data_IF_280178261716
#
_entry.id   IF_280178261716
#
_cell.length_a   1.000
_cell.length_b   1.000
_cell.length_c   1.000
_cell.angle_alpha   90.00
_cell.angle_beta   90.00
_cell.angle_gamma   90.00
#
_symmetry.space_group_name_H-M   'P 1'
#
loop_
_entity.id
_entity.type
_entity.pdbx_description
1 polymer ?
#
# COMPACT_ATOMS: atom_id res chain seq x y z
N UNK A 1 34.07 16.85 13.06
CA UNK A 1 33.22 17.11 11.36
C UNK A 1 32.68 18.36 11.52
N UNK A 2 32.51 18.82 10.42
CA UNK A 2 31.70 20.48 10.85
C UNK A 2 30.19 20.58 10.99
N UNK A 3 29.81 21.18 11.72
CA UNK A 3 28.44 21.06 11.61
C UNK A 3 26.97 21.29 10.16
N UNK A 4 28.00 22.13 9.31
CA UNK A 4 27.37 22.65 8.14
C UNK A 4 27.62 21.02 7.14
N UNK A 5 28.65 20.82 7.12
CA UNK A 5 28.46 19.02 6.57
C UNK A 5 28.15 17.95 6.45
N UNK A 6 27.84 18.21 8.19
CA UNK A 6 26.83 16.89 8.71
C UNK A 6 25.33 17.65 8.47
N UNK A 7 24.65 18.74 8.54
CA UNK A 7 23.83 19.10 8.33
C UNK A 7 23.32 19.08 6.54
N UNK A 8 24.28 19.37 5.77
CA UNK A 8 23.94 18.93 4.28
C UNK A 8 24.30 17.65 4.15
N UNK A 9 24.82 16.33 4.82
CA UNK A 9 24.38 14.80 4.72
C UNK A 9 22.91 14.51 5.30
N UNK A 10 22.47 14.93 6.47
CA UNK A 10 21.60 14.89 7.11
C UNK A 10 20.83 14.81 6.24
N UNK A 11 20.24 16.17 5.50
CA UNK A 11 19.58 16.63 4.62
C UNK A 11 19.56 15.79 3.06
N UNK A 12 20.49 15.67 2.74
CA UNK A 12 20.53 14.75 1.10
C UNK A 12 20.02 13.05 1.41
N UNK A 13 20.30 12.47 2.92
CA UNK A 13 20.16 11.15 3.01
C UNK A 13 18.66 10.98 3.97
N UNK A 14 18.21 12.04 4.06
CA UNK A 14 17.02 11.59 4.55
C UNK A 14 15.39 13.28 4.33
N UNK A 15 16.15 13.70 3.73
CA UNK A 15 15.01 14.88 2.95
C UNK A 15 13.92 15.34 4.34
N UNK A 16 14.56 15.43 5.05
CA UNK A 16 13.66 15.98 6.73
C UNK A 16 12.70 17.02 6.25
N UNK A 17 11.75 17.26 6.90
CA UNK A 17 11.11 18.73 7.16
C UNK A 17 11.49 19.56 7.87
N UNK A 18 11.29 21.09 7.64
CA UNK A 18 11.80 21.56 8.37
C UNK A 18 11.89 21.73 9.94
N UNK A 19 11.00 20.80 10.44
CA UNK A 19 10.60 20.99 11.80
C UNK A 19 11.35 20.00 12.41
N UNK A 20 11.81 18.64 11.34
CA UNK A 20 12.71 17.64 11.86
C UNK A 20 13.99 17.72 11.86
N UNK A 21 14.46 18.62 10.99
CA UNK A 21 15.50 19.48 10.73
C UNK A 21 16.18 20.15 11.89
N UNK A 22 15.06 21.20 12.35
CA UNK A 22 15.57 21.62 13.54
C UNK A 22 15.61 21.09 14.62
N UNK A 23 15.21 20.19 14.83
CA UNK A 23 15.24 19.41 16.09
C UNK A 23 16.31 18.41 16.13
N UNK A 24 16.48 18.31 14.80
CA UNK A 24 18.00 17.35 14.84
C UNK A 24 19.15 18.17 14.78
N UNK A 25 19.39 19.68 14.53
CA UNK A 25 20.35 20.49 14.49
C UNK A 25 20.47 20.49 16.55
N UNK A 26 19.33 21.12 17.06
CA UNK A 26 19.42 21.41 18.39
C UNK A 26 19.96 20.15 19.25
N UNK A 27 19.82 19.02 19.04
CA UNK A 27 20.43 17.79 19.32
C UNK A 27 21.89 17.75 18.81
N UNK A 28 21.65 18.73 17.79
CA UNK A 28 23.66 18.53 17.86
C UNK A 28 24.25 19.78 18.53
N UNK A 29 23.43 20.49 19.28
CA UNK A 29 23.81 21.63 20.06
C UNK A 29 24.23 23.22 19.02
N UNK A 30 24.09 22.90 17.82
CA UNK A 30 24.33 23.82 16.80
C UNK A 30 23.73 25.50 17.10
N UNK A 31 24.20 26.10 17.18
CA UNK A 31 24.20 27.57 17.38
C UNK A 31 23.73 27.97 16.03
N UNK A 32 22.35 29.15 15.96
CA UNK A 32 21.39 29.18 14.93
C UNK A 32 21.51 28.30 13.99
N UNK A 33 20.37 27.38 14.08
CA UNK A 33 20.03 26.43 13.37
C UNK A 33 19.38 27.15 11.80
N UNK A 34 18.63 28.40 11.86
CA UNK A 34 18.03 28.58 11.19
C UNK A 34 18.83 28.95 9.85
N UNK A 35 19.92 29.61 10.57
CA UNK A 35 21.09 30.25 9.59
C UNK A 35 21.85 29.21 9.01
N UNK A 36 21.80 27.93 9.55
CA UNK A 36 22.67 26.65 9.29
C UNK A 36 21.66 26.63 7.81
N UNK A 37 20.39 25.94 8.00
CA UNK A 37 19.46 25.79 6.85
C UNK A 37 19.46 26.35 5.64
N UNK A 38 19.51 27.79 6.30
CA UNK A 38 19.83 28.96 4.61
C UNK A 38 21.10 28.98 4.44
N UNK A 39 22.05 29.00 4.63
CA UNK A 39 23.80 28.44 4.28
C UNK A 39 23.78 27.70 3.42
N UNK A 40 23.11 25.86 4.15
CA UNK A 40 22.94 24.87 2.89
C UNK A 40 22.11 24.76 1.78
N UNK A 41 21.49 25.55 1.72
CA UNK A 41 20.08 25.84 0.44
C UNK A 41 19.16 24.83 0.72
N UNK A 42 18.90 24.73 2.40
CA UNK A 42 17.60 23.89 2.77
C UNK A 42 15.99 24.85 2.13
N UNK A 43 15.43 23.74 1.30
CA UNK A 43 14.29 23.90 0.39
C UNK A 43 13.29 23.34 1.10
N UNK A 44 12.41 23.07 1.63
CA UNK A 44 10.68 22.01 2.16
C UNK A 44 10.58 21.62 0.99
N UNK A 45 10.06 22.90 0.37
CA UNK A 45 8.97 22.33 -0.90
C UNK A 45 10.04 20.84 -2.04
N UNK A 46 11.65 20.85 -1.94
CA UNK A 46 12.37 20.24 -2.65
C UNK A 46 12.41 18.91 -1.84
N UNK A 47 12.38 19.08 -0.32
CA UNK A 47 12.25 17.60 0.62
C UNK A 47 10.78 17.23 0.38
N UNK A 48 10.01 17.69 -0.31
CA UNK A 48 8.82 17.36 -0.19
C UNK A 48 8.99 16.43 -1.66
N UNK A 49 9.65 17.44 -2.48
CA UNK A 49 9.32 16.08 -3.70
C UNK A 49 10.26 15.18 -3.37
N UNK A 50 11.31 15.26 -3.32
CA UNK A 50 11.77 13.77 -2.83
C UNK A 50 11.01 12.38 -2.35
N UNK A 51 10.36 12.79 -1.52
CA UNK A 51 9.68 12.07 -0.83
C UNK A 51 8.28 11.90 -1.72
N UNK A 52 8.04 12.62 -2.30
CA UNK A 52 6.42 12.38 -3.11
C UNK A 52 6.97 11.27 -4.73
N UNK A 53 7.87 11.95 -5.57
CA UNK A 53 8.95 11.07 -5.91
C UNK A 53 9.02 9.82 -5.90
N UNK A 54 10.01 9.13 -4.13
CA UNK A 54 9.82 7.85 -3.89
C UNK A 54 8.67 7.58 -3.39
N UNK A 55 7.59 8.16 -3.00
CA UNK A 55 6.04 7.13 -2.75
C UNK A 55 5.41 6.66 -4.14
N UNK A 56 5.85 7.77 -5.00
CA UNK A 56 4.96 7.62 -6.85
C UNK A 56 6.11 6.48 -7.24
N UNK A 57 7.03 6.56 -7.25
CA UNK A 57 7.99 5.13 -7.81
C UNK A 57 7.74 3.94 -6.97
N UNK A 58 7.34 3.68 -5.92
CA UNK A 58 6.94 2.97 -4.69
C UNK A 58 5.57 2.30 -4.92
N UNK A 59 4.20 3.01 -5.69
CA UNK A 59 3.06 2.55 -5.73
C UNK A 59 2.09 2.99 -4.56
N UNK A 60 2.66 3.74 -3.91
CA UNK A 60 2.09 3.97 -2.79
C UNK A 60 0.84 4.74 -3.36
N UNK A 61 -0.46 4.22 -2.72
CA UNK A 61 -1.71 5.18 -2.35
C UNK A 61 -1.31 6.29 -1.70
N UNK A 62 -2.14 7.52 -2.93
CA UNK A 62 -2.13 8.88 -1.64
C UNK A 62 -2.60 8.97 -0.81
N UNK A 63 -3.44 8.15 -0.22
CA UNK A 63 -4.16 8.43 1.49
C UNK A 63 -2.56 7.60 1.87
N UNK A 64 -1.78 6.94 1.73
CA UNK A 64 -0.73 6.20 2.37
C UNK A 64 0.40 7.09 2.18
N UNK A 65 0.45 8.36 1.12
CA UNK A 65 1.43 9.14 1.03
C UNK A 65 0.97 10.12 1.84
N UNK A 66 -0.11 10.69 2.41
CA UNK A 66 -0.63 11.80 3.16
C UNK A 66 0.06 11.37 4.75
N UNK A 67 -0.61 10.39 4.80
CA UNK A 67 0.20 9.76 6.34
C UNK A 67 1.57 9.89 6.51
N UNK A 68 1.94 8.98 5.11
CA UNK A 68 3.46 9.24 5.41
C UNK A 68 4.82 10.28 5.85
N UNK A 69 3.78 11.51 4.91
CA UNK A 69 4.45 12.87 4.94
C UNK A 69 4.12 13.65 6.33
N UNK A 70 2.96 13.32 6.95
CA UNK A 70 2.04 13.96 8.25
C UNK A 70 3.19 13.31 9.48
N UNK A 71 3.50 12.00 9.23
CA UNK A 71 4.48 11.61 10.12
C UNK A 71 5.88 11.64 9.59
N UNK A 72 6.29 12.18 8.91
CA UNK A 72 7.41 13.02 8.47
C UNK A 72 7.59 14.43 9.50
N UNK A 73 6.30 14.86 9.38
CA UNK A 73 5.87 16.70 10.13
C UNK A 73 6.42 17.48 8.86
N UNK A 74 5.93 16.89 7.80
CA UNK A 74 5.34 18.03 6.92
C UNK A 74 3.79 18.59 7.20
N UNK A 75 3.76 20.24 6.84
CA UNK A 75 2.62 20.86 6.71
C UNK A 75 1.31 20.07 5.97
N UNK A 76 0.14 19.92 6.24
CA UNK A 76 -1.18 19.53 5.61
C UNK A 76 -1.09 20.47 4.73
N UNK A 77 -0.98 21.57 4.79
CA UNK A 77 -1.61 22.04 3.47
C UNK A 77 -0.38 22.31 2.17
N UNK A 78 0.90 22.24 2.98
CA UNK A 78 2.09 21.96 1.63
C UNK A 78 1.92 20.72 1.17
N UNK A 79 1.62 19.62 1.68
CA UNK A 79 1.11 18.48 1.00
C UNK A 79 0.01 18.42 0.32
N UNK A 80 -1.30 18.95 0.82
CA UNK A 80 -2.06 19.26 -0.49
C UNK A 80 -1.84 19.96 -1.82
N UNK A 81 -1.36 20.90 -1.54
CA UNK A 81 -0.48 21.13 -2.89
C UNK A 81 0.23 20.17 -3.82
N UNK A 82 1.10 19.60 -2.76
CA UNK A 82 1.84 19.10 -3.82
C UNK A 82 0.98 17.51 -4.98
N UNK A 83 0.25 17.18 -3.98
CA UNK A 83 -0.52 16.21 -4.31
C UNK A 83 -1.12 16.33 -6.03
N UNK A 84 -1.67 17.89 -5.21
CA UNK A 84 -1.97 18.58 -6.96
C UNK A 84 -0.76 18.89 -7.62
N UNK A 85 -0.10 19.14 -7.74
CA UNK A 85 0.95 19.31 -8.54
C UNK A 85 1.60 17.89 -9.17
N UNK A 86 1.24 16.57 -8.50
CA UNK A 86 1.57 15.60 -8.93
C UNK A 86 0.42 14.14 -9.31
N UNK A 87 -0.58 15.26 -9.87
CA UNK A 87 -1.54 15.02 -10.02
C UNK A 87 -1.75 14.12 -10.94
N UNK A 88 -1.01 14.55 -11.84
CA UNK A 88 -0.95 13.50 -13.29
C UNK A 88 -0.16 12.16 -13.16
N UNK A 89 1.03 11.72 -12.11
CA UNK A 89 1.75 10.66 -12.09
C UNK A 89 1.05 9.72 -10.93
N UNK A 90 0.41 10.61 -9.96
CA UNK A 90 -0.47 9.73 -9.06
C UNK A 90 -1.88 9.28 -9.64
N UNK A 91 -1.99 9.18 -10.60
CA UNK A 91 -3.32 8.92 -11.66
C UNK A 91 -2.80 8.24 -12.97
N UNK A 92 -1.59 8.03 -13.06
CA UNK A 92 -1.09 7.25 -13.92
C UNK A 92 -0.96 6.04 -13.87
N UNK A 93 -1.24 5.02 -14.14
CA UNK A 93 -1.80 3.40 -13.77
C UNK A 93 -0.15 2.77 -13.90
N UNK A 94 -0.05 2.99 -14.90
CA UNK A 94 1.60 2.77 -15.16
C UNK A 94 2.61 2.51 -14.05
N UNK A 95 2.42 3.67 -13.40
CA UNK A 95 3.00 3.91 -12.00
C UNK A 95 2.74 2.75 -11.07
N UNK A 96 1.55 2.62 -10.70
CA UNK A 96 1.18 1.46 -10.01
C UNK A 96 1.01 0.29 -10.30
N UNK A 97 0.71 -0.47 -11.47
CA UNK A 97 0.55 -1.35 -12.02
C UNK A 97 1.41 -2.61 -11.15
N UNK A 98 2.81 -2.56 -11.78
CA UNK A 98 3.33 -3.39 -11.13
C UNK A 98 3.80 -3.46 -9.28
N UNK A 99 3.31 -2.78 -8.57
CA UNK A 99 3.33 -2.57 -7.30
C UNK A 99 1.75 -3.63 -6.67
N UNK A 100 0.86 -3.01 -7.62
CA UNK A 100 -0.22 -3.56 -7.54
C UNK A 100 -0.44 -5.48 -7.59
N UNK A 101 0.31 -5.34 -8.77
CA UNK A 101 0.37 -7.36 -9.45
C UNK A 101 1.36 -7.67 -8.32
N UNK A 102 2.26 -7.07 -7.94
CA UNK A 102 3.08 -7.88 -6.52
C UNK A 102 2.15 -8.35 -5.23
N UNK A 103 1.42 -7.00 -4.94
CA UNK A 103 0.48 -7.33 -4.47
C UNK A 103 -0.54 -8.21 -4.20
N UNK A 104 -0.87 -8.52 -5.20
CA UNK A 104 -2.16 -9.24 -5.82
C UNK A 104 -1.40 -10.76 -5.75
N UNK A 105 -0.33 -10.67 -6.11
CA UNK A 105 0.85 -12.46 -6.18
C UNK A 105 0.99 -12.70 -4.95
N UNK A 106 1.54 -11.87 -4.04
CA UNK A 106 1.66 -11.85 -2.47
C UNK A 106 0.14 -12.13 -1.79
N UNK A 107 -0.29 -12.06 -1.99
CA UNK A 107 -1.90 -12.17 -1.29
C UNK A 107 -2.72 -13.30 -1.82
N UNK A 108 -3.17 -13.77 -3.33
CA UNK A 108 -3.16 -15.18 -3.60
C UNK A 108 -2.46 -16.10 -3.06
N UNK A 109 -1.19 -16.22 -3.07
CA UNK A 109 0.16 -17.51 -2.03
C UNK A 109 -0.67 -17.23 -0.98
N UNK A 110 -0.45 -16.21 0.12
CA UNK A 110 -1.36 -16.42 0.99
C UNK A 110 -3.13 -17.24 1.10
N UNK A 111 -3.66 -17.38 0.08
CA UNK A 111 -4.91 -17.97 0.29
C UNK A 111 -6.11 -16.89 0.04
N UNK A 112 -5.80 -15.23 -0.41
CA UNK A 112 -7.10 -14.47 -0.57
C UNK A 112 -7.64 -14.93 -1.23
N UNK A 113 -8.97 -14.61 -1.81
CA UNK A 113 -10.13 -14.72 -2.66
C UNK A 113 -9.87 -13.59 -3.69
N UNK A 114 -9.81 -13.80 -4.95
CA UNK A 114 -10.26 -12.53 -5.59
C UNK A 114 -10.94 -11.33 -5.28
N UNK A 115 -12.54 -11.75 -4.72
CA UNK A 115 -13.19 -11.04 -4.34
C UNK A 115 -12.81 -10.14 -3.29
N UNK A 116 -11.99 -10.80 -2.19
CA UNK A 116 -10.96 -10.09 -1.14
C UNK A 116 -9.95 -8.96 -1.97
N UNK A 117 -9.50 -9.67 -2.89
CA UNK A 117 -8.54 -8.73 -3.55
C UNK A 117 -9.30 -7.49 -4.11
N UNK A 118 -10.24 -7.65 -4.71
CA UNK A 118 -10.82 -6.61 -5.60
C UNK A 118 -11.08 -5.51 -4.73
N UNK A 119 -11.74 -5.54 -3.29
CA UNK A 119 -12.47 -5.04 -2.14
C UNK A 119 -11.58 -3.85 -1.43
N UNK A 120 -10.26 -5.03 -1.30
CA UNK A 120 -8.97 -3.71 -0.42
C UNK A 120 -8.51 -3.33 -1.56
N UNK A 121 -7.96 -3.79 -3.11
CA UNK A 121 -7.49 -2.71 -3.73
C UNK A 121 -8.12 -2.00 -4.06
N UNK A 122 -9.43 -1.81 -4.49
CA UNK A 122 -10.03 -0.84 -5.05
C UNK A 122 -10.50 0.40 -3.93
N UNK A 123 -10.62 0.07 -2.90
CA UNK A 123 -10.64 0.75 -1.50
C UNK A 123 -9.11 1.41 -1.35
N UNK A 124 -8.10 0.79 -1.96
CA UNK A 124 -7.07 1.45 -1.74
C UNK A 124 -5.93 2.58 -2.74
N UNK A 125 -6.84 2.04 -3.85
CA UNK A 125 -6.88 2.30 -4.83
C UNK A 125 -7.84 3.05 -6.00
N UNK A 126 -9.04 3.72 -5.05
CA UNK A 126 -9.80 4.43 -5.83
C UNK A 126 -10.16 4.37 -7.31
N UNK A 127 -9.27 5.41 -7.85
CA UNK A 127 -8.81 6.03 -8.96
C UNK A 127 -8.48 4.84 -10.49
N UNK A 128 -8.26 3.36 -9.64
CA UNK A 128 -7.61 2.53 -10.93
C UNK A 128 -8.74 1.25 -10.49
N UNK A 129 -10.35 1.50 -10.15
CA UNK A 129 -11.39 -0.01 -9.54
C UNK A 129 -11.47 -0.81 -11.14
N UNK A 130 -11.65 -0.04 -12.20
CA UNK A 130 -11.74 -0.52 -13.40
C UNK A 130 -10.47 -1.27 -14.02
N UNK A 131 -9.11 -0.84 -14.15
CA UNK A 131 -8.22 -1.33 -14.10
C UNK A 131 -7.54 -2.48 -13.35
N UNK A 132 -8.19 -2.64 -11.90
CA UNK A 132 -8.35 -4.09 -11.13
C UNK A 132 -8.90 -4.55 -11.32
N UNK A 133 -10.00 -4.12 -11.61
CA UNK A 133 -10.77 -5.40 -11.99
C UNK A 133 -10.60 -6.20 -13.21
N UNK A 134 -9.90 -5.56 -14.43
CA UNK A 134 -9.70 -5.96 -15.60
C UNK A 134 -8.24 -6.96 -15.22
N UNK A 135 -7.48 -6.43 -14.35
CA UNK A 135 -6.01 -7.57 -14.04
C UNK A 135 -6.41 -8.73 -13.32
N UNK A 136 -7.29 -8.52 -12.31
CA UNK A 136 -7.85 -9.67 -11.61
C UNK A 136 -8.61 -10.82 -12.71
N UNK A 137 -8.91 -10.36 -13.59
CA UNK A 137 -9.65 -11.22 -14.34
C UNK A 137 -8.78 -11.92 -14.92
N UNK A 138 -7.42 -11.68 -14.43
CA UNK A 138 -6.27 -12.82 -15.20
C UNK A 138 -5.90 -13.42 -14.45
N UNK A 139 -6.55 -13.40 -13.29
CA UNK A 139 -6.00 -14.50 -11.93
C UNK A 139 -6.65 -15.58 -11.56
N UNK A 140 -6.11 -16.46 -11.24
CA UNK A 140 -7.10 -17.38 -10.49
C UNK A 140 -6.84 -17.52 -8.94
N UNK A 141 -7.83 -17.70 -8.03
CA UNK A 141 -7.89 -18.24 -6.65
C UNK A 141 -7.86 -19.32 -6.13
N UNK A 142 -8.01 -20.46 -6.76
CA UNK A 142 -8.31 -21.84 -6.97
C UNK A 142 -7.30 -22.03 -6.02
N UNK A 143 -6.04 -22.03 -6.08
CA UNK A 143 -5.23 -22.76 -5.58
C UNK A 143 -5.48 -22.29 -3.85
N UNK A 144 -5.88 -20.98 -3.55
CA UNK A 144 -6.54 -20.74 -2.12
C UNK A 144 -7.90 -21.30 -2.07
N UNK A 145 -8.42 -21.74 -2.32
CA UNK A 145 -9.88 -22.44 -2.54
C UNK A 145 -9.32 -23.36 -1.87
N UNK A 146 -8.54 -24.36 -2.57
CA UNK A 146 -8.03 -25.68 -2.65
C UNK A 146 -7.96 -26.11 -1.17
N UNK A 147 -7.23 -25.12 -1.16
CA UNK A 147 -6.10 -24.72 0.23
C UNK A 147 -7.44 -24.76 1.87
N UNK A 148 -8.70 -24.01 1.66
CA UNK A 148 -9.33 -23.74 2.47
C UNK A 148 -10.48 -25.07 2.47
N UNK A 149 -10.68 -25.29 1.28
CA UNK A 149 -11.70 -26.78 0.90
C UNK A 149 -11.17 -27.48 1.81
N UNK A 150 -10.11 -27.87 2.01
CA UNK A 150 -9.03 -29.43 2.79
C UNK A 150 -8.93 -28.85 3.93
N UNK A 151 -8.83 -27.80 4.78
CA UNK A 151 -8.98 -27.28 5.93
C UNK A 151 -10.22 -27.00 6.53
N UNK A 152 -11.53 -26.62 5.73
CA UNK A 152 -12.80 -26.95 6.30
C UNK A 152 -13.33 -28.49 6.13
N UNK A 153 -13.11 -29.19 4.93
CA UNK A 153 -13.53 -30.52 5.13
C UNK A 153 -13.03 -31.39 6.28
N UNK A 154 -12.20 -30.88 7.33
CA UNK A 154 -11.78 -31.52 8.17
C UNK A 154 -12.27 -31.79 9.25
N UNK A 155 -13.00 -30.09 9.26
CA UNK A 155 -14.00 -29.89 10.22
C UNK A 155 -15.16 -29.52 10.61
N UNK A 156 -15.91 -29.79 8.95
CA UNK A 156 -17.44 -30.31 9.25
C UNK A 156 -17.41 -31.45 8.41
N UNK A 157 -19.05 -32.16 8.49
CA UNK A 157 -18.79 -33.15 7.82
C UNK A 157 -20.06 -33.28 6.59
N UNK A 158 -19.32 -33.35 5.19
CA UNK A 158 -19.91 -33.06 4.51
C UNK A 158 -21.24 -33.33 3.78
N UNK A 159 -21.26 -34.86 4.80
CA UNK A 159 -22.96 -35.78 4.50
C UNK A 159 -24.05 -35.23 5.28
N UNK A 160 -23.72 -34.25 6.27
CA UNK A 160 -24.42 -33.22 6.78
C UNK A 160 -25.13 -32.51 6.47
N UNK A 161 -26.28 -31.93 5.92
CA UNK A 161 -26.65 -31.45 5.19
C UNK A 161 -26.68 -29.77 5.95
N UNK A 162 -26.86 -29.62 7.05
CA UNK A 162 -26.85 -28.49 7.92
C UNK A 162 -24.84 -28.14 8.38
N UNK A 163 -24.24 -29.24 8.02
CA UNK A 163 -22.73 -29.03 8.19
C UNK A 163 -22.15 -28.27 6.79
N UNK A 164 -22.90 -28.88 6.34
CA UNK A 164 -22.43 -28.37 4.58
C UNK A 164 -22.92 -27.42 4.16
N UNK A 165 -23.76 -26.64 4.48
CA UNK A 165 -24.47 -25.32 4.05
C UNK A 165 -23.14 -24.41 5.38
N UNK A 166 -22.81 -24.64 6.60
CA UNK A 166 -22.11 -24.54 7.08
C UNK A 166 -20.33 -23.91 6.79
N UNK A 167 -20.05 -25.59 6.31
CA UNK A 167 -18.85 -25.30 4.91
C UNK A 167 -19.15 -24.26 4.02
N UNK A 168 -20.15 -24.09 3.37
CA UNK A 168 -20.44 -23.06 1.79
C UNK A 168 -20.13 -21.34 2.45
N UNK A 169 -20.62 -21.44 3.65
CA UNK A 169 -20.94 -20.06 4.49
C UNK A 169 -19.25 -19.76 5.05
N UNK A 170 -18.66 -20.86 5.60
CA UNK A 170 -17.75 -20.34 5.63
C UNK A 170 -16.37 -19.69 5.05
N UNK A 171 -16.54 -20.60 3.61
CA UNK A 171 -16.36 -20.45 2.28
C UNK A 171 -16.73 -19.00 1.92
N UNK A 172 -17.67 -18.78 1.52
CA UNK A 172 -18.06 -17.80 0.68
C UNK A 172 -17.85 -16.66 1.91
N UNK A 173 -17.59 -16.63 3.41
CA UNK A 173 -17.27 -15.50 4.28
C UNK A 173 -15.39 -15.11 4.26
N UNK A 174 -15.17 -15.85 3.41
CA UNK A 174 -13.94 -15.88 2.58
C UNK A 174 -13.83 -15.09 1.13
N UNK A 175 -14.52 -15.12 0.73
CA UNK A 175 -14.62 -14.45 -0.43
C UNK A 175 -14.62 -15.50 -1.51
N UNK A 176 -14.78 -16.72 -1.51
CA UNK A 176 -14.92 -17.05 -2.52
C UNK A 176 -16.35 -17.46 -3.15
N UNK A 177 -16.54 -17.86 -4.23
CA UNK A 177 -18.24 -17.96 -5.26
C UNK A 177 -18.59 -19.21 -4.71
N UNK A 178 -19.89 -19.43 -4.73
CA UNK A 178 -20.58 -20.10 -4.48
C UNK A 178 -20.37 -21.59 -5.17
N UNK A 179 -20.58 -21.13 -7.24
CA UNK A 179 -20.14 -21.84 -7.85
C UNK A 179 -18.80 -22.57 -8.24
N UNK A 180 -17.92 -21.82 -7.71
CA UNK A 180 -16.60 -22.33 -7.54
C UNK A 180 -16.14 -23.21 -6.47
N UNK A 181 -16.91 -23.07 -5.33
CA UNK A 181 -16.61 -23.93 -4.19
C UNK A 181 -17.25 -25.71 -4.79
N UNK A 182 -19.15 -25.47 -5.17
CA UNK A 182 -19.28 -26.10 -5.65
C UNK A 182 -19.13 -27.03 -6.71
N UNK A 183 -18.42 -26.55 -7.68
CA UNK A 183 -17.88 -27.20 -8.90
C UNK A 183 -16.51 -28.03 -8.45
N UNK A 184 -15.42 -27.50 -7.24
CA UNK A 184 -14.65 -28.06 -6.57
C UNK A 184 -15.50 -29.48 -6.03
N UNK A 185 -16.24 -29.26 -5.41
CA UNK A 185 -16.73 -30.65 -4.76
C UNK A 185 -17.24 -31.46 -5.73
N UNK A 186 -17.77 -31.13 -6.82
CA UNK A 186 -18.31 -32.18 -7.82
C UNK A 186 -17.31 -32.37 -8.43
N UNK A 187 -15.83 -32.15 -8.73
CA UNK A 187 -14.65 -32.33 -9.91
C UNK A 187 -13.42 -33.14 -8.88
N UNK A 188 -13.88 -33.52 -7.54
CA UNK A 188 -13.19 -34.79 -6.76
C UNK A 188 -13.88 -36.09 -6.95
N UNK A 189 -15.28 -35.82 -7.41
CA UNK A 189 -16.56 -37.17 -7.63
C UNK A 189 -16.07 -37.79 -8.73
#
# INVERSE_FOLDING_TARGET
MNIYARASHYMARYAPSKTRFLAYLEKKNASYPEEILATIGYDESVMLDAWMRTFINTGRPIFDIKIKLLNKKFEREDIEKKIETFFAELHDWGNFRFNIEKIIQNKLQKGKSLRVLQGELSSKFPYFRDEIEELLGHYSDDSGLSKEIEKYSRKYNLADQKELQKFYQALMRKGFRYDAIKNFLNSEE
#
